data_IF_854836389531
#
_entry.id   IF_854836389531
#
_cell.length_a   1.000
_cell.length_b   1.000
_cell.length_c   1.000
_cell.angle_alpha   90.00
_cell.angle_beta   90.00
_cell.angle_gamma   90.00
#
_symmetry.space_group_name_H-M   'P 1'
#
loop_
_entity.id
_entity.type
_entity.pdbx_description
1 polymer ?
#
# COMPACT_ATOMS: atom_id res chain seq x y z
N UNK A 1 4.90 16.47 22.43
CA UNK A 1 3.51 16.01 21.44
C UNK A 1 2.78 14.74 22.34
N UNK A 2 1.52 14.94 22.02
CA UNK A 2 0.69 13.75 22.76
C UNK A 2 1.48 12.11 23.40
N UNK A 3 2.68 11.52 22.34
CA UNK A 3 3.15 10.61 22.86
C UNK A 3 4.52 11.03 24.39
N UNK A 4 4.35 12.47 24.30
CA UNK A 4 5.50 12.32 25.38
C UNK A 4 4.33 13.51 26.66
N UNK A 5 3.05 12.90 26.87
CA UNK A 5 2.09 13.45 27.79
C UNK A 5 1.38 12.26 28.42
N UNK A 6 1.80 12.75 29.84
CA UNK A 6 1.79 11.47 30.79
C UNK A 6 0.18 10.72 30.80
N UNK A 7 -0.69 11.84 30.50
CA UNK A 7 -2.30 11.08 30.34
C UNK A 7 -2.84 10.26 28.91
N UNK A 8 -1.72 11.15 27.73
CA UNK A 8 -1.97 10.58 26.68
C UNK A 8 -1.19 9.74 25.71
N UNK A 9 -0.23 9.29 26.36
CA UNK A 9 0.67 8.57 25.55
C UNK A 9 0.77 6.73 25.54
N UNK A 10 -0.02 6.56 26.29
CA UNK A 10 -0.96 5.54 25.68
C UNK A 10 -2.32 5.45 25.03
N UNK A 11 -2.43 6.47 24.78
CA UNK A 11 -3.82 6.73 23.59
C UNK A 11 -2.80 7.58 22.21
N UNK A 12 -1.92 7.41 22.03
CA UNK A 12 -1.20 8.15 20.78
C UNK A 12 -1.18 6.78 19.89
N UNK A 13 -1.54 7.44 18.78
CA UNK A 13 -1.39 6.90 17.27
C UNK A 13 -0.28 7.41 16.33
N UNK A 14 0.51 6.53 15.66
CA UNK A 14 1.34 7.06 14.17
C UNK A 14 0.45 7.95 13.31
N UNK A 15 0.99 8.40 12.20
CA UNK A 15 0.42 8.91 11.24
C UNK A 15 -0.48 7.99 10.36
N UNK A 16 -1.77 8.03 10.49
CA UNK A 16 -2.67 7.18 9.61
C UNK A 16 -1.73 7.26 7.71
N UNK A 17 -2.74 6.85 6.69
CA UNK A 17 -2.60 7.02 5.24
C UNK A 17 -2.15 8.82 5.09
N UNK A 18 -1.31 9.03 5.33
CA UNK A 18 -1.63 10.64 5.10
C UNK A 18 -2.09 11.58 4.09
N UNK A 19 -2.32 10.85 2.98
CA UNK A 19 -2.85 11.39 1.61
C UNK A 19 -4.30 10.76 1.17
N UNK A 20 -4.62 11.61 1.01
CA UNK A 20 -5.86 10.87 0.08
C UNK A 20 -5.11 10.51 -1.82
N UNK A 21 -5.57 9.91 -2.36
CA UNK A 21 -5.57 9.16 -3.73
C UNK A 21 -6.86 9.28 -4.82
N UNK A 22 -7.03 10.63 -5.39
CA UNK A 22 -8.32 10.48 -5.98
C UNK A 22 -7.79 9.90 -7.56
N UNK A 23 -8.94 8.81 -7.86
CA UNK A 23 -8.48 8.69 -9.53
C UNK A 23 -10.00 8.83 -9.46
N UNK A 24 -10.44 10.14 -10.54
CA UNK A 24 -11.34 10.16 -11.28
C UNK A 24 -11.91 9.70 -12.69
N UNK A 25 -12.40 8.65 -12.43
CA UNK A 25 -12.88 8.02 -14.22
C UNK A 25 -14.37 9.12 -14.90
N UNK A 26 -13.66 8.97 -16.02
CA UNK A 26 -14.83 9.86 -16.96
C UNK A 26 -15.04 9.26 -18.19
N UNK A 27 -16.20 9.20 -19.49
CA UNK A 27 -16.06 8.45 -20.58
C UNK A 27 -17.67 7.89 -20.40
N UNK A 28 -17.60 7.13 -21.82
CA UNK A 28 -18.61 6.47 -22.06
C UNK A 28 -18.81 5.01 -21.13
N UNK A 29 -19.63 5.08 -20.79
CA UNK A 29 -20.03 3.50 -19.78
C UNK A 29 -20.46 2.38 -21.04
N UNK A 30 -20.27 1.16 -21.07
CA UNK A 30 -21.26 -0.49 -21.74
C UNK A 30 -22.25 0.19 -22.04
N UNK A 31 -23.05 1.14 -21.70
CA UNK A 31 -24.32 1.08 -22.21
C UNK A 31 -24.53 2.09 -22.95
N UNK A 32 -23.30 3.37 -23.30
CA UNK A 32 -23.36 4.52 -24.31
C UNK A 32 -23.81 5.41 -23.51
N UNK A 33 -23.85 5.70 -22.05
CA UNK A 33 -24.45 6.38 -21.44
C UNK A 33 -22.84 7.41 -20.58
N UNK A 34 -22.99 8.34 -20.66
CA UNK A 34 -21.86 9.12 -20.03
C UNK A 34 -22.00 8.61 -18.45
N UNK A 35 -20.50 8.35 -18.47
CA UNK A 35 -20.46 8.53 -16.84
C UNK A 35 -18.88 8.87 -15.99
N UNK A 36 -18.96 9.62 -15.13
CA UNK A 36 -18.30 10.33 -14.32
C UNK A 36 -18.31 9.92 -12.77
N UNK A 37 -17.13 9.42 -12.41
CA UNK A 37 -16.87 9.30 -10.97
C UNK A 37 -15.56 8.75 -10.33
N UNK A 38 -15.54 8.94 -8.86
CA UNK A 38 -14.54 8.81 -8.36
C UNK A 38 -14.15 6.96 -7.82
N UNK A 39 -12.95 6.55 -8.25
CA UNK A 39 -12.78 5.06 -7.41
C UNK A 39 -12.46 5.28 -5.95
N UNK A 40 -12.97 4.64 -5.43
CA UNK A 40 -13.25 4.55 -3.76
C UNK A 40 -12.28 3.71 -2.77
N UNK A 41 -11.17 3.16 -3.57
CA UNK A 41 -10.56 2.63 -2.91
C UNK A 41 -9.58 3.10 -1.87
N UNK A 42 -9.11 4.73 -2.16
CA UNK A 42 -8.85 5.41 -1.34
C UNK A 42 -9.54 5.66 -0.09
N UNK A 43 -10.53 5.60 -0.13
CA UNK A 43 -11.66 5.24 1.15
C UNK A 43 -11.03 3.68 2.15
N UNK A 44 -10.61 3.13 1.68
CA UNK A 44 -10.03 1.61 2.00
C UNK A 44 -7.96 1.90 2.17
N UNK A 45 -7.88 3.26 2.99
CA UNK A 45 -6.65 3.54 3.37
C UNK A 45 -6.28 2.76 4.79
N UNK A 46 -4.99 3.27 5.51
CA UNK A 46 -4.59 2.30 6.30
C UNK A 46 -4.30 3.14 7.75
N UNK A 47 -4.55 2.64 8.79
CA UNK A 47 -4.25 3.02 10.22
C UNK A 47 -3.09 3.09 10.37
N UNK A 48 -2.67 4.26 11.06
CA UNK A 48 -1.63 4.25 11.74
C UNK A 48 -1.38 3.45 13.42
N UNK A 49 -0.10 2.93 13.43
CA UNK A 49 0.05 1.86 14.87
C UNK A 49 0.05 3.17 15.81
N UNK A 50 -0.74 2.06 17.31
CA UNK A 50 -0.95 2.86 18.54
C UNK A 50 0.28 2.26 18.97
N UNK A 51 0.73 3.14 20.29
CA UNK A 51 1.24 3.06 21.81
C UNK A 51 0.94 1.42 22.35
N UNK A 52 -0.02 1.04 21.71
CA UNK A 52 -0.70 -0.54 22.51
C UNK A 52 -1.41 -1.48 21.45
N UNK A 53 -0.66 -1.37 20.34
CA UNK A 53 -1.26 -2.18 19.34
C UNK A 53 -1.05 -1.82 17.81
N UNK A 54 -0.89 -2.87 16.81
CA UNK A 54 -0.85 -2.49 15.32
C UNK A 54 -1.39 -1.55 14.90
N UNK A 55 -1.81 -0.61 13.88
CA UNK A 55 -2.51 0.17 13.07
C UNK A 55 -3.83 -1.07 12.03
N UNK A 56 -4.65 -0.34 11.68
CA UNK A 56 -5.62 -1.21 11.28
C UNK A 56 -5.36 -1.33 9.85
N UNK A 57 -5.49 -2.58 9.01
CA UNK A 57 -4.80 -2.88 7.43
C UNK A 57 -6.12 -2.63 7.07
N UNK A 58 -6.18 -1.77 6.29
CA UNK A 58 -7.37 -1.08 4.90
C UNK A 58 -8.02 -0.48 6.08
N UNK A 59 -7.82 0.03 7.19
CA UNK A 59 -8.83 0.81 8.15
C UNK A 59 -9.07 1.81 7.80
N UNK A 60 -9.17 2.19 6.63
CA UNK A 60 -9.79 3.48 6.18
C UNK A 60 -9.53 5.19 6.54
N UNK A 61 -9.70 6.27 6.21
CA UNK A 61 -9.36 7.44 6.36
C UNK A 61 -9.65 8.55 7.36
N UNK A 62 -8.93 9.50 8.03
CA UNK A 62 -8.90 10.04 9.26
C UNK A 62 -10.21 10.89 8.92
N UNK A 63 -10.73 11.62 8.22
CA UNK A 63 -11.87 12.35 8.06
C UNK A 63 -13.12 11.79 7.58
N UNK A 64 -13.19 10.15 7.54
CA UNK A 64 -14.11 9.36 7.41
C UNK A 64 -14.11 7.61 7.87
N UNK A 65 -14.00 7.86 9.05
CA UNK A 65 -13.25 6.16 9.73
C UNK A 65 -14.36 5.21 8.88
N UNK A 66 -14.82 5.15 9.24
CA UNK A 66 -16.23 4.63 8.77
C UNK A 66 -16.58 4.17 7.10
N UNK A 67 -15.94 4.83 6.28
CA UNK A 67 -15.84 4.34 5.22
C UNK A 67 -15.94 2.99 4.10
N UNK A 68 -15.95 2.94 3.28
CA UNK A 68 -16.10 1.60 2.94
C UNK A 68 -15.68 1.89 0.68
N UNK A 69 -14.72 0.94 0.68
CA UNK A 69 -14.50 0.82 -0.93
C UNK A 69 -15.60 -0.20 -0.74
N UNK A 70 -15.69 0.32 -2.40
CA UNK A 70 -17.44 -0.49 -3.43
C UNK A 70 -16.42 -1.92 -3.75
N UNK A 71 -17.96 -2.53 -4.08
CA UNK A 71 -16.91 -3.64 -4.54
C UNK A 71 -16.52 -3.74 -5.86
N UNK A 72 -15.83 -4.44 -6.36
CA UNK A 72 -15.27 -4.28 -7.88
C UNK A 72 -16.57 -4.44 -8.74
N UNK A 73 -17.21 -5.67 -8.39
CA UNK A 73 -18.56 -5.42 -9.29
C UNK A 73 -19.34 -4.14 -9.58
N UNK A 74 -19.60 -3.27 -8.14
CA UNK A 74 -20.35 -2.53 -8.57
C UNK A 74 -19.35 -1.25 -9.57
N UNK A 75 -18.21 -1.18 -8.95
CA UNK A 75 -17.11 -0.31 -10.21
C UNK A 75 -17.04 -0.84 -11.64
N UNK A 76 -17.26 -2.32 -11.86
CA UNK A 76 -17.37 -2.40 -13.60
C UNK A 76 -18.51 -2.60 -13.78
N UNK A 77 -19.92 -2.58 -13.06
CA UNK A 77 -21.21 -2.41 -13.74
C UNK A 77 -21.43 -1.04 -13.99
N UNK A 78 -20.71 -0.01 -13.51
CA UNK A 78 -20.95 1.27 -13.55
C UNK A 78 -19.80 1.89 -14.49
N UNK A 79 -18.56 1.47 -14.60
CA UNK A 79 -17.62 2.02 -15.98
C UNK A 79 -16.60 0.87 -16.76
N UNK A 80 -16.59 0.90 -17.91
CA UNK A 80 -16.16 0.12 -18.89
C UNK A 80 -14.53 -0.26 -18.48
N UNK A 81 -14.65 -0.55 -17.05
CA UNK A 81 -13.19 -1.46 -17.36
C UNK A 81 -13.43 -2.86 -16.04
N UNK A 82 -12.46 -3.46 -15.95
CA UNK A 82 -12.36 -4.66 -15.47
C UNK A 82 -11.28 -4.55 -14.27
N UNK A 83 -10.86 -5.20 -13.18
CA UNK A 83 -10.05 -5.41 -12.07
C UNK A 83 -9.25 -6.59 -12.80
N UNK A 84 -7.85 -6.45 -12.47
CA UNK A 84 -7.02 -7.51 -12.84
C UNK A 84 -6.99 -8.12 -11.28
N UNK A 85 -6.45 -7.38 -10.38
CA UNK A 85 -6.45 -8.14 -8.84
C UNK A 85 -6.86 -6.75 -8.02
N UNK A 86 -7.57 -6.79 -6.83
CA UNK A 86 -7.47 -6.06 -6.12
C UNK A 86 -7.17 -6.13 -4.31
N UNK A 87 -6.12 -5.73 -3.32
CA UNK A 87 -6.01 -6.90 -2.81
C UNK A 87 -5.03 -5.52 -1.52
N UNK A 88 -4.53 -6.30 0.08
CA UNK A 88 -3.18 -5.67 0.54
C UNK A 88 -2.33 -5.72 -0.17
N UNK A 89 -1.32 -4.37 0.52
CA UNK A 89 -0.02 -3.98 -0.27
C UNK A 89 0.83 -5.13 0.94
N UNK A 90 1.61 -5.90 0.57
CA UNK A 90 2.81 -6.54 1.67
C UNK A 90 3.94 -5.82 1.38
N UNK A 91 4.45 -5.48 2.95
CA UNK A 91 5.09 -4.40 3.39
C UNK A 91 5.25 -3.67 3.47
N UNK A 92 3.64 -2.58 3.10
CA UNK A 92 3.24 -1.42 2.93
C UNK A 92 3.27 -0.17 4.22
N UNK A 93 2.91 -1.16 5.27
CA UNK A 93 3.05 -0.75 6.65
C UNK A 93 4.32 -0.19 7.35
N UNK A 94 4.13 0.99 7.65
CA UNK A 94 5.75 1.35 8.77
C UNK A 94 5.92 0.19 9.79
N UNK A 95 7.28 -0.24 9.63
CA UNK A 95 7.66 -1.26 10.48
C UNK A 95 7.88 -0.58 12.04
N UNK A 96 7.32 -1.13 12.96
CA UNK A 96 7.64 -0.62 14.53
C UNK A 96 7.45 -1.85 15.60
N UNK A 97 7.88 -1.44 16.60
CA UNK A 97 7.04 -2.50 17.76
C UNK A 97 5.95 -2.32 17.40
N UNK A 98 4.98 -1.66 17.09
CA UNK A 98 4.03 -1.97 16.43
C UNK A 98 3.60 -1.18 14.99
N UNK A 99 3.11 -2.11 14.43
CA UNK A 99 3.27 -1.76 12.80
C UNK A 99 2.27 -1.15 12.72
N UNK A 100 2.40 -0.19 11.64
CA UNK A 100 1.23 0.60 11.01
C UNK A 100 0.44 -0.41 9.67
N UNK A 101 -0.75 -0.27 10.02
CA UNK A 101 -1.71 -1.06 8.67
C UNK A 101 -1.27 -0.95 7.58
N UNK A 102 -1.41 -2.03 6.85
CA UNK A 102 -1.25 -2.35 5.52
C UNK A 102 -2.16 -1.31 4.13
N UNK A 103 -1.44 -0.40 3.69
CA UNK A 103 -2.45 0.05 2.60
C UNK A 103 -3.12 -1.07 1.64
N UNK A 104 -3.15 -0.91 0.33
CA UNK A 104 -3.47 -1.69 -0.87
C UNK A 104 -2.84 -1.58 -2.51
N UNK A 105 -3.61 -2.45 -3.10
CA UNK A 105 -2.93 -2.28 -4.82
C UNK A 105 -4.18 -2.80 -5.53
N UNK A 106 -4.32 -2.40 -6.91
CA UNK A 106 -4.90 -2.83 -7.87
C UNK A 106 -4.93 -2.31 -9.33
N UNK A 107 -4.89 -3.37 -10.27
CA UNK A 107 -4.58 -3.06 -11.87
C UNK A 107 -6.25 -3.27 -12.26
N UNK A 108 -6.60 -1.57 -13.44
CA UNK A 108 -7.32 -1.46 -14.00
C UNK A 108 -7.00 -1.88 -15.30
N UNK A 109 -7.71 -2.58 -16.09
CA UNK A 109 -7.94 -2.66 -17.76
C UNK A 109 -8.91 -1.88 -18.24
N UNK A 110 -8.91 -1.44 -20.05
CA UNK A 110 -10.76 -1.04 -20.82
C UNK A 110 -10.97 -2.40 -20.56
N UNK A 111 -12.67 -2.33 -20.27
CA UNK A 111 -13.64 -3.40 -20.75
C UNK A 111 -14.72 -3.22 -21.48
N UNK A 112 -15.50 -3.46 -22.72
CA UNK A 112 -16.45 -2.98 -23.18
C UNK A 112 -16.91 -1.61 -23.48
N UNK A 113 -15.73 -0.88 -23.24
CA UNK A 113 -15.59 0.23 -23.69
C UNK A 113 -16.11 0.88 -24.89
N UNK A 114 -17.00 1.56 -25.62
CA UNK A 114 -17.75 1.79 -27.13
C UNK A 114 -16.85 2.55 -27.83
N UNK A 115 -16.03 3.65 -26.71
CA UNK A 115 -14.73 4.35 -27.21
C UNK A 115 -13.27 3.73 -27.16
N UNK A 116 -13.36 2.66 -27.03
CA UNK A 116 -12.44 2.05 -26.68
C UNK A 116 -11.91 1.83 -25.38
N UNK A 117 -12.14 2.94 -24.75
CA UNK A 117 -11.53 2.87 -23.17
C UNK A 117 -12.19 4.48 -22.51
N UNK A 118 -11.79 4.74 -21.51
CA UNK A 118 -12.25 5.99 -21.01
C UNK A 118 -10.71 6.78 -20.36
N UNK A 119 -10.83 8.17 -19.77
CA UNK A 119 -9.79 9.05 -19.21
C UNK A 119 -9.89 8.70 -17.43
N UNK A 120 -9.19 8.68 -17.06
CA UNK A 120 -8.82 9.45 -15.66
C UNK A 120 -8.01 10.66 -15.35
N UNK A 121 -8.27 11.37 -14.16
CA UNK A 121 -7.79 11.99 -13.69
C UNK A 121 -6.95 11.44 -12.37
N UNK A 122 -5.64 11.71 -12.10
CA UNK A 122 -5.08 11.42 -11.10
C UNK A 122 -5.23 12.72 -10.28
N UNK A 123 -4.86 12.44 -8.87
CA UNK A 123 -5.03 13.69 -7.99
C UNK A 123 -4.14 12.97 -6.82
N UNK A 124 -3.22 13.08 -6.36
CA UNK A 124 -2.40 12.72 -4.99
C UNK A 124 -1.20 13.07 -4.75
N UNK A 125 -0.95 12.84 -3.40
CA UNK A 125 0.56 12.74 -2.88
C UNK A 125 1.23 12.26 -2.27
N UNK A 126 2.34 12.16 -2.13
CA UNK A 126 3.15 10.53 -1.89
C UNK A 126 3.81 9.89 -2.74
N UNK A 127 3.85 10.16 -4.13
CA UNK A 127 4.67 9.35 -4.79
C UNK A 127 6.17 9.60 -4.78
N UNK A 128 6.56 10.48 -4.17
CA UNK A 128 8.52 10.29 -3.94
C UNK A 128 8.76 10.12 -2.71
N UNK A 129 8.01 10.36 -1.54
CA UNK A 129 8.09 10.69 -0.43
C UNK A 129 7.30 10.13 0.78
N UNK A 130 7.30 9.54 1.72
CA UNK A 130 6.19 8.89 2.34
C UNK A 130 5.30 10.08 3.17
N UNK A 131 4.42 9.67 3.53
CA UNK A 131 3.78 10.89 4.35
C UNK A 131 3.26 10.41 5.34
N UNK A 132 3.35 8.98 5.93
CA UNK A 132 2.89 8.63 6.75
C UNK A 132 3.86 8.19 7.68
N UNK A 133 4.04 9.21 8.51
CA UNK A 133 5.36 9.40 9.39
C UNK A 133 5.30 8.36 10.88
N UNK A 134 6.21 7.81 11.01
CA UNK A 134 6.36 6.64 11.81
C UNK A 134 6.94 7.38 13.40
N UNK A 135 6.45 6.60 14.41
CA UNK A 135 6.35 7.63 15.82
C UNK A 135 7.29 6.75 16.62
N UNK A 136 8.01 7.55 17.85
CA UNK A 136 9.15 7.33 18.66
C UNK A 136 10.04 5.75 18.11
N UNK A 137 10.63 5.79 17.02
CA UNK A 137 11.57 4.87 16.08
C UNK A 137 10.63 4.51 15.35
N UNK A 138 9.19 4.17 15.25
CA UNK A 138 8.96 3.46 14.20
C UNK A 138 9.08 4.13 12.52
N UNK A 139 9.30 3.61 11.45
CA UNK A 139 9.75 3.71 10.18
C UNK A 139 8.31 4.10 9.47
N UNK A 140 8.24 5.06 8.49
CA UNK A 140 7.30 5.84 8.10
C UNK A 140 6.50 4.32 6.66
N UNK A 141 5.13 4.87 6.81
CA UNK A 141 4.32 3.66 5.30
C UNK A 141 4.57 3.75 4.42
N UNK A 142 4.79 2.80 3.44
CA UNK A 142 5.00 3.11 2.01
C UNK A 142 4.70 4.34 1.00
N UNK A 143 4.93 4.56 0.02
CA UNK A 143 4.95 5.49 -0.69
C UNK A 143 3.15 5.15 -1.63
N UNK A 144 2.95 6.09 -2.31
CA UNK A 144 1.59 5.44 -2.95
C UNK A 144 2.76 5.84 -4.24
N UNK A 145 1.43 4.93 -5.60
CA UNK A 145 2.86 4.23 -6.68
C UNK A 145 1.23 4.54 -7.90
N UNK A 146 1.51 5.17 -9.10
CA UNK A 146 0.88 4.98 -9.91
C UNK A 146 1.07 5.48 -11.16
N UNK A 147 0.89 3.42 -11.56
CA UNK A 147 1.79 3.02 -13.18
C UNK A 147 1.06 3.12 -14.09
N UNK A 148 1.45 4.04 -15.29
CA UNK A 148 0.37 3.46 -16.58
C UNK A 148 1.13 2.50 -17.44
N UNK A 149 0.59 1.53 -17.64
CA UNK A 149 1.32 0.48 -18.18
C UNK A 149 0.64 0.22 -19.93
N UNK A 150 1.39 0.87 -20.66
CA UNK A 150 1.25 1.12 -21.71
C UNK A 150 1.17 -0.54 -22.80
N UNK A 151 0.43 -1.15 -23.01
CA UNK A 151 0.88 -2.77 -23.87
C UNK A 151 0.55 -2.06 -25.54
N UNK A 152 1.43 -2.25 -26.21
CA UNK A 152 1.79 -2.36 -27.71
C UNK A 152 0.34 -3.09 -28.46
N UNK A 153 0.06 -2.35 -29.21
CA UNK A 153 -1.56 -3.04 -29.86
C UNK A 153 -0.97 -4.46 -30.75
N UNK A 154 -0.39 -4.85 -30.85
CA UNK A 154 0.39 -5.78 -31.27
C UNK A 154 0.03 -7.42 -30.30
N UNK A 155 0.11 -6.82 -29.46
CA UNK A 155 -0.11 -7.88 -28.20
C UNK A 155 -1.16 -8.40 -27.73
N UNK A 156 -1.54 -9.75 -27.89
CA UNK A 156 -2.68 -10.76 -28.07
C UNK A 156 -3.82 -10.74 -26.71
N UNK A 157 -3.95 -9.25 -25.73
CA UNK A 157 -4.36 -9.15 -24.72
C UNK A 157 -3.98 -9.14 -23.59
N UNK A 158 -4.67 -8.55 -22.66
CA UNK A 158 -3.97 -8.98 -21.37
C UNK A 158 -4.95 -9.99 -20.63
N UNK A 159 -3.46 -11.01 -20.05
CA UNK A 159 -4.37 -11.77 -19.70
C UNK A 159 -4.95 -11.81 -18.38
N UNK A 160 -6.15 -12.21 -18.50
CA UNK A 160 -7.12 -11.86 -17.21
C UNK A 160 -6.47 -12.28 -15.74
N UNK A 161 -5.07 -13.25 -15.95
CA UNK A 161 -4.70 -13.74 -14.73
C UNK A 161 -3.34 -13.16 -14.25
N UNK A 162 -3.07 -11.85 -14.78
CA UNK A 162 -2.14 -10.95 -14.32
C UNK A 162 -2.43 -11.18 -12.87
N UNK A 163 -1.58 -11.36 -11.63
CA UNK A 163 -1.38 -11.26 -10.48
C UNK A 163 -0.66 -10.35 -9.64
N UNK A 164 0.36 -9.66 -10.63
CA UNK A 164 1.17 -8.37 -10.42
C UNK A 164 1.49 -7.10 -11.08
N UNK A 165 2.73 -6.36 -10.94
CA UNK A 165 2.91 -5.17 -11.87
C UNK A 165 3.87 -5.52 -12.64
N UNK A 166 4.35 -6.79 -12.43
CA UNK A 166 5.15 -7.00 -12.84
C UNK A 166 5.25 -8.26 -14.28
N UNK A 167 4.10 -8.83 -13.82
CA UNK A 167 3.64 -9.63 -15.06
C UNK A 167 2.37 -9.08 -16.03
N UNK A 168 2.41 -7.89 -15.44
CA UNK A 168 1.48 -7.25 -16.87
C UNK A 168 2.40 -6.63 -18.21
N UNK A 169 2.27 -6.97 -19.26
CA UNK A 169 2.72 -6.71 -20.64
C UNK A 169 2.87 -5.31 -20.71
N UNK A 170 3.61 -5.03 -21.39
CA UNK A 170 3.94 -3.35 -21.75
C UNK A 170 5.42 -2.60 -21.06
N UNK A 171 5.34 -1.33 -21.69
CA UNK A 171 6.03 -0.42 -20.98
C UNK A 171 5.12 0.13 -19.91
N UNK A 172 5.87 0.41 -18.40
CA UNK A 172 5.80 0.74 -17.11
C UNK A 172 6.09 2.16 -17.14
N UNK A 173 5.27 3.28 -17.55
CA UNK A 173 5.47 4.83 -16.94
C UNK A 173 5.29 4.96 -15.26
N UNK A 174 5.80 6.03 -14.78
CA UNK A 174 5.67 5.58 -13.85
C UNK A 174 4.53 7.32 -13.86
N UNK A 175 3.54 7.81 -13.18
CA UNK A 175 2.85 9.19 -13.43
C UNK A 175 2.12 9.53 -12.23
N UNK A 176 1.44 11.11 -12.31
CA UNK A 176 1.37 11.16 -10.89
C UNK A 176 0.35 12.46 -11.35
N UNK A 177 0.19 13.76 -11.47
CA UNK A 177 -0.60 14.52 -11.34
C UNK A 177 -1.02 14.76 -12.86
N UNK A 178 -2.16 14.40 -12.98
CA UNK A 178 -2.91 14.89 -14.54
C UNK A 178 -3.90 13.75 -14.93
N UNK A 179 -4.29 14.46 -16.65
CA UNK A 179 -5.21 13.21 -17.47
C UNK A 179 -4.69 12.59 -17.90
N UNK A 180 -4.84 11.26 -18.04
CA UNK A 180 -4.45 10.35 -18.60
C UNK A 180 -5.58 9.35 -19.39
N UNK A 181 -5.44 9.06 -20.24
CA UNK A 181 -6.02 7.73 -21.38
C UNK A 181 -6.30 6.33 -20.43
N UNK A 182 -6.63 5.40 -20.45
CA UNK A 182 -6.86 4.48 -20.33
C UNK A 182 -7.76 3.23 -21.42
N UNK A 183 -6.77 3.36 -22.79
CA UNK A 183 -7.56 3.05 -23.85
C UNK A 183 -7.00 1.91 -24.29
N UNK A 184 -7.67 1.05 -25.45
CA UNK A 184 -7.40 -0.05 -26.11
C UNK A 184 -6.63 -1.58 -24.70
N UNK A 185 -5.78 -1.69 -24.88
CA UNK A 185 -4.89 -2.57 -23.92
C UNK A 185 -3.82 -1.60 -23.46
N UNK A 186 -4.42 -1.05 -22.42
CA UNK A 186 -3.84 -0.03 -21.47
C UNK A 186 -3.93 -0.82 -20.19
N UNK A 187 -3.01 -0.79 -18.92
CA UNK A 187 -3.54 -0.59 -17.97
C UNK A 187 -3.16 0.30 -16.56
N UNK A 188 -4.14 0.35 -16.05
CA UNK A 188 -4.03 1.28 -14.86
C UNK A 188 -3.77 0.73 -13.81
N UNK A 189 -2.04 0.73 -13.26
CA UNK A 189 -1.97 0.19 -11.58
C UNK A 189 -2.02 1.26 -10.76
N UNK A 190 -2.33 1.00 -9.45
CA UNK A 190 -2.46 2.53 -8.46
C UNK A 190 -2.13 0.89 -7.27
N UNK A 191 -1.46 1.62 -6.39
CA UNK A 191 -0.94 1.26 -5.07
C UNK A 191 -1.11 2.54 -4.11
N UNK A 192 -1.40 2.15 -2.84
CA UNK A 192 -1.80 3.37 -1.84
C UNK A 192 -1.13 2.75 -0.51
N UNK A 193 -0.70 3.62 0.20
CA UNK A 193 0.33 4.39 1.53
C UNK A 193 -0.28 3.37 2.94
N UNK A 194 0.70 2.68 3.32
CA UNK A 194 0.35 2.44 4.79
C UNK A 194 0.65 3.20 5.67
N UNK A 195 0.48 2.64 6.60
CA UNK A 195 0.46 3.77 8.12
C UNK A 195 1.52 3.52 8.55
N UNK A 196 2.19 5.04 9.95
CA UNK A 196 3.07 4.75 10.17
C UNK A 196 3.10 3.67 11.36
N UNK A 197 4.53 3.41 11.17
CA UNK A 197 4.85 2.45 12.86
C UNK A 197 4.91 3.31 14.13
N UNK A 198 4.88 2.49 15.07
CA UNK A 198 5.58 2.81 16.41
C UNK A 198 6.55 2.25 17.12
N UNK A 199 7.21 2.82 17.60
CA UNK A 199 8.82 1.83 18.32
C UNK A 199 9.87 1.83 17.06
N UNK A 200 10.62 1.01 18.02
CA UNK A 200 11.75 0.11 16.92
C UNK A 200 11.61 -0.99 16.59
N UNK A 201 11.44 -1.21 15.55
CA UNK A 201 10.99 -2.20 14.77
C UNK A 201 11.78 -3.63 15.77
N UNK A 202 13.34 -3.73 16.01
CA UNK A 202 13.45 -4.55 16.69
C UNK A 202 13.14 -4.86 18.38
N UNK A 203 12.33 -4.20 18.73
CA UNK A 203 11.32 -4.11 19.54
C UNK A 203 10.56 -5.36 19.91
N UNK A 204 9.74 -5.74 18.27
CA UNK A 204 8.68 -6.30 18.07
C UNK A 204 8.52 -7.57 19.06
N UNK A 205 7.45 -8.02 18.92
CA UNK A 205 7.73 -9.52 19.52
C UNK A 205 7.85 -10.49 18.34
N UNK A 206 8.92 -11.55 18.23
CA UNK A 206 9.00 -12.45 17.57
C UNK A 206 7.63 -13.18 16.42
N UNK A 207 7.06 -13.83 17.57
CA UNK A 207 6.29 -14.49 16.99
C UNK A 207 4.93 -13.84 16.25
N UNK A 208 5.18 -12.57 16.32
CA UNK A 208 4.16 -11.64 16.46
C UNK A 208 4.37 -10.88 14.26
N UNK A 209 5.91 -11.31 14.38
CA UNK A 209 6.34 -11.36 13.12
C UNK A 209 5.97 -12.21 12.19
N UNK A 210 6.07 -13.11 12.76
CA UNK A 210 5.85 -14.74 12.31
C UNK A 210 4.42 -14.74 11.59
N UNK A 211 3.70 -14.48 12.49
CA UNK A 211 2.23 -14.39 11.92
C UNK A 211 1.74 -13.30 10.86
N UNK A 212 2.92 -12.16 11.04
CA UNK A 212 2.82 -11.48 10.01
C UNK A 212 3.18 -11.63 8.68
N UNK A 213 4.05 -12.58 8.72
CA UNK A 213 4.50 -13.34 7.10
C UNK A 213 3.67 -14.55 6.44
N UNK A 214 3.16 -15.03 7.79
CA UNK A 214 2.29 -16.29 7.45
C UNK A 214 0.97 -15.60 7.07
N UNK A 215 0.84 -14.25 7.64
CA UNK A 215 -0.67 -13.61 6.65
C UNK A 215 -0.58 -12.97 5.62
N UNK A 216 0.63 -12.68 4.76
CA UNK A 216 1.14 -11.83 3.69
C UNK A 216 1.38 -10.71 4.01
N UNK A 217 1.46 -10.32 5.47
CA UNK A 217 1.65 -8.81 5.43
C UNK A 217 3.10 -8.18 5.54
N UNK A 218 3.73 -9.07 5.96
CA UNK A 218 5.37 -8.31 5.87
C UNK A 218 5.69 -9.95 4.97
N UNK A 219 6.60 -9.55 4.07
CA UNK A 219 7.36 -10.46 3.33
C UNK A 219 8.45 -11.35 4.35
N UNK A 220 9.11 -12.63 4.12
CA UNK A 220 10.21 -12.97 4.81
C UNK A 220 11.18 -12.05 5.10
N UNK A 221 11.87 -11.60 3.83
CA UNK A 221 12.44 -10.25 3.71
C UNK A 221 12.53 -9.21 4.56
N UNK A 222 11.42 -8.76 4.77
CA UNK A 222 11.26 -7.62 5.46
C UNK A 222 11.33 -7.80 6.83
N UNK A 223 10.75 -9.23 7.20
CA UNK A 223 10.99 -9.87 8.76
C UNK A 223 12.48 -10.10 9.34
N UNK A 224 12.98 -10.17 8.31
CA UNK A 224 14.27 -10.28 8.48
C UNK A 224 15.47 -8.77 8.53
N UNK A 225 14.90 -7.84 7.78
CA UNK A 225 15.90 -6.84 7.35
C UNK A 225 15.54 -5.52 8.18
N UNK A 226 13.94 -5.44 8.38
CA UNK A 226 13.39 -4.28 9.33
C UNK A 226 13.39 -5.11 10.70
N UNK A 227 12.38 -6.03 10.93
CA UNK A 227 12.26 -6.77 12.52
C UNK A 227 13.70 -7.31 12.76
N UNK A 228 14.64 -7.65 11.94
CA UNK A 228 15.59 -8.88 12.53
C UNK A 228 15.19 -10.16 12.95
N UNK A 229 14.12 -10.60 12.60
CA UNK A 229 13.74 -12.07 12.64
C UNK A 229 14.08 -12.69 11.87
N UNK A 230 14.64 -13.55 11.76
CA UNK A 230 15.13 -14.90 11.23
C UNK A 230 13.88 -16.06 10.86
N UNK A 231 13.75 -16.31 10.01
CA UNK A 231 12.07 -17.50 10.20
C UNK A 231 12.86 -18.99 8.83
N UNK A 232 12.50 -19.98 9.79
CA UNK A 232 12.93 -21.36 8.93
C UNK A 232 11.34 -21.95 8.76
N UNK A 233 11.08 -21.72 7.71
CA UNK A 233 9.67 -21.96 7.54
C UNK A 233 8.54 -21.36 7.57
N UNK A 234 8.06 -22.02 8.89
CA UNK A 234 6.75 -21.07 9.38
C UNK A 234 7.13 -21.20 11.24
N UNK A 235 8.18 -21.00 11.79
CA UNK A 235 9.17 -21.00 12.93
C UNK A 235 9.98 -19.95 12.88
N UNK A 236 10.17 -19.40 13.81
CA UNK A 236 11.14 -18.32 14.80
C UNK A 236 12.28 -19.35 14.48
N UNK A 237 13.87 -19.41 13.98
CA UNK A 237 15.44 -19.36 14.17
C UNK A 237 15.38 -18.34 15.86
N UNK A 238 15.04 -18.92 16.52
CA UNK A 238 15.60 -17.38 17.93
C UNK A 238 16.95 -17.77 17.93
N UNK A 239 18.22 -18.51 17.69
CA UNK A 239 18.92 -18.19 18.02
C UNK A 239 19.71 -17.50 16.64
N UNK A 240 19.29 -17.35 15.48
CA UNK A 240 19.72 -16.71 14.73
C UNK A 240 18.66 -15.13 14.34
N UNK A 241 17.83 -15.16 15.45
CA UNK A 241 17.03 -13.69 15.34
C UNK A 241 18.00 -12.96 16.23
N UNK A 242 18.01 -13.33 17.47
CA UNK A 242 18.69 -12.67 19.11
C UNK A 242 20.46 -12.11 18.37
N UNK A 243 21.15 -13.04 17.45
CA UNK A 243 22.14 -12.55 16.62
C UNK A 243 21.78 -11.79 15.66
N UNK A 244 21.46 -11.34 15.02
CA UNK A 244 20.73 -10.75 13.65
C UNK A 244 20.15 -9.45 14.72
N UNK A 245 19.69 -9.50 15.44
CA UNK A 245 19.13 -8.31 16.07
C UNK A 245 20.42 -7.42 16.74
N UNK A 246 21.28 -7.88 17.66
CA UNK A 246 22.30 -7.99 17.83
C UNK A 246 23.37 -7.31 16.96
N UNK A 247 23.13 -7.71 15.65
CA UNK A 247 24.24 -7.01 14.80
C UNK A 247 23.55 -5.93 14.71
N UNK A 248 22.46 -5.67 13.85
CA UNK A 248 21.70 -4.44 13.29
C UNK A 248 22.00 -3.17 14.40
N UNK A 249 21.77 -3.55 15.73
CA UNK A 249 22.47 -2.81 16.87
C UNK A 249 23.81 -2.24 16.74
N UNK A 250 24.20 -3.46 16.88
CA UNK A 250 25.87 -2.75 16.75
C UNK A 250 26.29 -1.99 15.37
N UNK A 251 25.89 -2.41 13.77
CA UNK A 251 25.82 -1.53 13.17
C UNK A 251 24.99 -0.29 13.43
N UNK A 252 24.13 -0.24 13.88
CA UNK A 252 23.38 1.60 14.45
C UNK A 252 24.54 1.84 15.37
N UNK A 253 25.42 1.61 15.77
CA UNK A 253 26.25 2.45 17.13
C UNK A 253 27.42 2.44 15.95
N UNK A 254 27.66 1.75 14.95
CA UNK A 254 29.21 1.89 14.49
C UNK A 254 28.85 3.47 13.49
N UNK A 255 27.32 3.13 12.33
CA UNK A 255 27.43 4.37 11.82
C UNK A 255 27.03 5.41 12.28
N UNK A 256 27.07 5.85 13.43
CA UNK A 256 26.60 6.91 14.28
C UNK A 256 28.23 7.53 14.46
N UNK A 257 29.20 6.81 13.68
CA UNK A 257 30.78 7.59 14.25
C UNK A 257 30.47 8.34 13.27
N UNK A 258 30.74 8.26 11.66
CA UNK A 258 30.54 8.57 10.53
C UNK A 258 30.13 9.96 10.70
N UNK A 259 30.84 11.02 10.83
CA UNK A 259 30.60 12.62 10.62
C UNK A 259 31.99 13.40 9.74
#
# INVERSE_FOLDING_TARGET
MLASHEKYDDQTSAVWHANHFAVFMFGKNQKGGDAIGILTETFAGSGGARTFADGVDIGGEIPNPISRMANVETVEAMFPVRYLFRRRLQDSGGGGEFRGGTGGELALVPHDAPDGGLHYVLSGKGSQFPQSEGLAGGNPGAINDYVWVHSPESDHGHNCFSQSLSSIPGEKEAISWGVFPLMGKDALYVRWNGGGGVGDPLDREPASVVIDVINEVISPEAAREIFGVEIQGEKIDAAKTEKLRKSIREERLLSKGGK
#
